data_IF_772309875541
#
_entry.id   IF_772309875541
#
_cell.length_a   1.000
_cell.length_b   1.000
_cell.length_c   1.000
_cell.angle_alpha   90.00
_cell.angle_beta   90.00
_cell.angle_gamma   90.00
#
_symmetry.space_group_name_H-M   'P 1'
#
loop_
_entity.id
_entity.type
_entity.pdbx_description
1 polymer ?
#
# COMPACT_ATOMS: atom_id res chain seq x y z
N UNK A 1 63.00 -10.70 7.08
CA UNK A 1 62.29 -9.42 7.22
C UNK A 1 60.79 -9.32 6.93
N UNK A 2 60.03 -9.53 7.57
CA UNK A 2 58.36 -10.03 7.50
C UNK A 2 57.79 -8.49 7.24
N UNK A 3 57.63 -7.50 6.29
CA UNK A 3 56.48 -6.73 5.51
C UNK A 3 55.42 -6.68 6.02
N UNK A 4 54.82 -5.86 7.40
CA UNK A 4 53.23 -6.18 7.50
C UNK A 4 52.77 -5.05 6.67
N UNK A 5 51.81 -5.02 5.60
CA UNK A 5 51.43 -3.87 4.79
C UNK A 5 50.05 -3.66 5.52
N UNK A 6 49.98 -2.20 6.21
CA UNK A 6 48.89 -1.91 6.86
C UNK A 6 47.92 -1.21 5.74
N UNK A 7 46.84 -1.80 5.96
CA UNK A 7 45.86 -1.56 4.85
C UNK A 7 44.96 -0.61 5.74
N UNK A 8 44.84 0.85 5.14
CA UNK A 8 43.99 1.44 5.93
C UNK A 8 42.71 1.56 5.14
N UNK A 9 41.47 1.08 5.68
CA UNK A 9 40.41 1.04 5.90
C UNK A 9 39.77 2.51 6.06
N UNK A 10 39.58 3.32 4.46
CA UNK A 10 38.78 4.67 4.59
C UNK A 10 37.58 4.41 4.40
N UNK A 11 36.52 4.74 5.80
CA UNK A 11 35.04 4.90 5.94
C UNK A 11 34.48 5.82 5.37
N UNK A 12 33.90 6.01 4.32
CA UNK A 12 33.63 6.92 3.42
C UNK A 12 31.69 7.11 4.53
N UNK A 13 31.79 8.02 5.58
CA UNK A 13 30.38 8.55 5.72
C UNK A 13 30.04 9.52 5.21
N UNK A 14 28.52 8.28 4.17
CA UNK A 14 27.85 9.29 3.46
C UNK A 14 26.88 10.19 4.52
N UNK A 15 26.73 11.19 4.43
CA UNK A 15 25.74 12.24 4.90
C UNK A 15 24.67 12.42 4.42
N UNK A 16 23.84 11.99 4.96
CA UNK A 16 22.27 12.14 4.26
C UNK A 16 22.22 13.60 4.38
N UNK A 17 21.77 13.69 3.34
CA UNK A 17 21.02 15.66 3.44
C UNK A 17 19.84 15.34 3.37
N UNK A 18 19.35 15.86 5.07
CA UNK A 18 17.73 15.91 5.02
C UNK A 18 17.54 17.53 3.88
N UNK A 19 16.31 16.68 3.18
CA UNK A 19 16.04 17.82 2.57
C UNK A 19 14.32 18.33 3.15
N UNK A 20 14.89 19.62 3.90
CA UNK A 20 13.50 20.05 4.23
C UNK A 20 12.17 19.99 3.60
N UNK A 21 11.33 19.16 4.11
CA UNK A 21 10.28 18.59 3.33
C UNK A 21 9.28 20.26 3.73
N UNK A 22 8.53 20.65 3.25
CA UNK A 22 7.43 21.83 3.68
C UNK A 22 6.94 21.25 4.63
N UNK A 23 7.26 21.82 5.73
CA UNK A 23 5.60 21.00 6.40
C UNK A 23 4.53 21.76 6.17
N UNK A 24 3.37 21.09 5.52
CA UNK A 24 2.35 21.43 5.08
C UNK A 24 2.02 22.23 6.15
N UNK A 25 0.95 23.55 6.22
CA UNK A 25 -0.21 23.90 7.23
C UNK A 25 -0.69 23.19 8.59
N UNK A 26 -0.94 23.30 9.67
CA UNK A 26 -1.48 22.10 10.81
C UNK A 26 -3.16 22.30 9.96
N UNK A 27 -3.84 21.21 9.60
CA UNK A 27 -4.60 20.50 9.77
C UNK A 27 -5.82 21.38 10.48
N UNK A 28 -6.65 22.43 10.08
CA UNK A 28 -7.83 22.75 10.27
C UNK A 28 -8.76 22.07 9.94
N UNK A 29 -9.43 21.60 9.26
CA UNK A 29 -10.48 21.13 8.63
C UNK A 29 -10.34 19.33 8.39
N UNK A 30 -11.23 19.07 7.16
CA UNK A 30 -11.18 17.94 6.61
C UNK A 30 -10.17 17.97 5.59
N UNK A 31 -9.44 16.98 5.23
CA UNK A 31 -8.50 17.32 4.32
C UNK A 31 -8.42 15.40 3.22
N UNK A 32 -7.92 15.72 2.56
CA UNK A 32 -7.55 14.46 1.24
C UNK A 32 -6.57 14.10 2.08
N UNK A 33 -6.32 12.51 2.19
CA UNK A 33 -5.37 11.59 2.59
C UNK A 33 -4.26 11.82 2.54
N UNK A 34 -3.02 12.00 2.85
CA UNK A 34 -1.78 11.95 2.87
C UNK A 34 -1.01 10.83 2.74
N UNK A 35 -0.45 10.26 2.41
CA UNK A 35 0.62 8.72 2.62
C UNK A 35 2.06 9.58 3.52
N UNK A 36 1.97 9.15 4.52
CA UNK A 36 3.28 9.66 5.24
C UNK A 36 4.37 8.55 4.75
N UNK A 37 4.51 7.32 4.68
CA UNK A 37 5.81 6.84 3.69
C UNK A 37 6.00 7.14 2.03
N UNK A 38 7.21 7.02 2.33
CA UNK A 38 7.67 7.34 0.44
C UNK A 38 6.86 6.41 -0.45
N UNK A 39 7.06 7.54 -1.81
CA UNK A 39 6.14 6.09 -2.52
C UNK A 39 7.03 4.93 -2.80
N UNK A 40 6.05 3.73 -3.28
CA UNK A 40 6.64 2.51 -3.07
C UNK A 40 7.36 2.33 -4.56
N UNK A 41 9.10 2.19 -4.82
CA UNK A 41 9.69 2.29 -5.76
C UNK A 41 9.50 0.88 -6.81
N UNK A 42 8.59 0.90 -7.47
CA UNK A 42 8.36 -0.41 -8.30
C UNK A 42 9.15 -1.21 -9.36
N UNK A 43 9.50 -1.96 -9.44
CA UNK A 43 10.18 -2.85 -10.75
C UNK A 43 9.38 -2.44 -11.38
N UNK A 44 10.67 -1.67 -12.67
CA UNK A 44 10.25 -1.46 -14.35
C UNK A 44 10.08 -3.31 -14.98
N UNK A 45 10.49 -4.29 -14.29
CA UNK A 45 10.44 -5.43 -15.37
C UNK A 45 8.63 -5.41 -15.20
N UNK A 46 8.01 -6.44 -16.49
CA UNK A 46 6.88 -6.79 -16.55
C UNK A 46 6.32 -7.50 -15.68
N UNK A 47 5.38 -6.64 -15.54
CA UNK A 47 4.23 -6.85 -14.26
C UNK A 47 2.97 -7.50 -14.56
N UNK A 48 2.01 -8.14 -14.01
CA UNK A 48 0.66 -8.58 -14.33
C UNK A 48 -0.49 -7.81 -13.40
N UNK A 49 -1.42 -6.99 -13.09
CA UNK A 49 -2.62 -6.94 -12.88
C UNK A 49 -3.66 -7.56 -12.60
N UNK A 50 -4.35 -8.04 -11.35
CA UNK A 50 -5.72 -9.36 -11.11
C UNK A 50 -6.29 -7.66 -10.32
N UNK A 51 -7.50 -7.51 -10.75
CA UNK A 51 -8.86 -6.96 -10.08
C UNK A 51 -9.56 -7.62 -9.00
N UNK A 52 -9.25 -7.10 -7.96
CA UNK A 52 -9.92 -7.84 -6.80
C UNK A 52 -11.41 -7.48 -6.79
N UNK A 53 -11.23 -5.80 -6.97
CA UNK A 53 -12.77 -5.71 -6.95
C UNK A 53 -13.52 -4.26 -7.52
N UNK A 54 -14.57 -3.74 -8.38
CA UNK A 54 -15.07 -2.94 -9.50
C UNK A 54 -15.72 -2.36 -8.53
N UNK A 55 -15.65 -1.17 -8.07
CA UNK A 55 -16.63 -0.09 -7.71
C UNK A 55 -17.73 -1.10 -6.62
N UNK A 56 -16.91 -1.18 -5.59
CA UNK A 56 -17.83 -1.62 -4.79
C UNK A 56 -18.32 -0.65 -3.44
N UNK A 57 -19.33 -0.94 -2.95
CA UNK A 57 -20.08 0.13 -1.78
C UNK A 57 -19.63 -0.18 -0.91
N UNK A 58 -18.77 0.63 0.19
CA UNK A 58 -18.60 0.63 1.39
C UNK A 58 -19.25 1.07 2.50
N UNK A 59 -20.06 -0.08 2.77
CA UNK A 59 -21.09 -0.26 3.66
C UNK A 59 -20.49 0.11 5.14
N UNK A 60 -21.64 0.33 5.86
CA UNK A 60 -21.42 0.96 7.47
C UNK A 60 -20.92 -0.29 8.58
N UNK A 61 -19.79 0.12 8.46
CA UNK A 61 -19.31 -0.80 9.31
C UNK A 61 -20.43 -1.58 10.43
N UNK A 62 -20.71 -3.25 10.77
CA UNK A 62 -21.74 -3.79 11.76
C UNK A 62 -23.45 -3.70 11.40
N UNK A 63 -23.28 -3.50 10.57
CA UNK A 63 -24.84 -3.02 10.20
C UNK A 63 -24.92 -4.16 8.66
N UNK A 64 -24.02 -4.49 7.68
CA UNK A 64 -23.79 -4.83 6.32
C UNK A 64 -22.50 -5.66 6.10
N UNK A 65 -22.81 -7.09 5.30
CA UNK A 65 -22.03 -8.17 4.58
C UNK A 65 -20.93 -6.91 3.93
N UNK A 66 -19.73 -7.27 4.18
CA UNK A 66 -18.61 -6.82 3.60
C UNK A 66 -18.54 -7.50 1.90
N UNK A 67 -17.76 -6.69 1.11
CA UNK A 67 -17.92 -7.23 -0.49
C UNK A 67 -16.69 -8.68 -0.22
N UNK A 68 -16.97 -9.63 -1.00
CA UNK A 68 -16.51 -10.69 -1.26
C UNK A 68 -16.13 -11.44 -2.64
N UNK A 69 -14.92 -11.91 -3.11
CA UNK A 69 -14.87 -12.20 -4.33
C UNK A 69 -13.85 -13.61 -4.12
N UNK A 70 -13.13 -14.43 -5.29
CA UNK A 70 -12.55 -15.09 -5.20
C UNK A 70 -11.26 -13.90 -6.23
N UNK A 71 -9.85 -15.16 -5.90
CA UNK A 71 -8.57 -14.48 -6.18
C UNK A 71 -8.10 -15.58 -6.49
N UNK A 72 -7.21 -15.69 -7.29
CA UNK A 72 -6.71 -16.78 -8.34
C UNK A 72 -5.17 -16.27 -8.89
N UNK A 73 -3.81 -16.79 -8.45
CA UNK A 73 -3.09 -16.59 -8.84
C UNK A 73 -2.81 -16.08 -10.68
N UNK A 74 -2.01 -15.24 -10.75
CA UNK A 74 -2.50 -14.94 -12.45
C UNK A 74 -1.67 -15.88 -12.98
N UNK A 75 -1.89 -16.35 -13.93
CA UNK A 75 -1.67 -18.09 -15.13
C UNK A 75 -0.07 -16.80 -15.92
N UNK A 76 -0.55 -15.57 -16.29
CA UNK A 76 0.50 -14.70 -17.26
C UNK A 76 1.55 -14.47 -16.25
N UNK A 77 1.48 -14.22 -14.99
CA UNK A 77 2.72 -13.97 -14.37
C UNK A 77 2.94 -14.95 -13.11
N UNK A 78 3.51 -16.03 -13.60
CA UNK A 78 3.83 -17.09 -12.09
C UNK A 78 4.97 -16.40 -11.35
N UNK A 79 4.40 -16.97 -10.25
CA UNK A 79 5.74 -16.62 -9.11
C UNK A 79 7.24 -18.05 -9.79
N UNK A 80 8.31 -16.94 -9.13
CA UNK A 80 8.64 -15.83 -7.69
C UNK A 80 7.95 -14.44 -8.89
N UNK A 81 7.84 -13.69 -7.62
CA UNK A 81 7.74 -12.56 -8.03
C UNK A 81 8.27 -11.59 -7.53
N UNK A 82 9.39 -10.54 -8.10
CA UNK A 82 9.99 -10.05 -6.94
C UNK A 82 9.42 -8.40 -6.44
N UNK A 83 8.14 -8.55 -6.28
CA UNK A 83 7.24 -7.30 -5.82
C UNK A 83 5.66 -8.04 -6.18
N UNK A 84 5.01 -7.61 -4.99
CA UNK A 84 4.20 -7.97 -5.05
C UNK A 84 3.33 -6.20 -4.49
N UNK A 85 2.35 -5.46 -5.21
CA UNK A 85 1.79 -3.93 -4.82
C UNK A 85 0.13 -4.53 -4.52
N UNK A 86 -0.41 -4.38 -3.49
CA UNK A 86 -1.69 -3.73 -3.08
C UNK A 86 -2.27 -2.51 -3.86
N UNK A 87 -2.99 -2.46 -4.57
CA UNK A 87 -3.62 -1.23 -5.27
C UNK A 87 -4.77 -0.67 -4.71
N UNK A 88 -4.92 -0.04 -3.80
CA UNK A 88 -6.71 0.62 -3.35
C UNK A 88 -7.10 1.81 -3.75
N UNK A 89 -7.66 2.08 -4.55
CA UNK A 89 -8.48 3.44 -4.84
C UNK A 89 -10.02 3.50 -4.49
N UNK A 90 -10.13 4.81 -4.03
CA UNK A 90 -11.61 4.98 -3.86
C UNK A 90 -12.09 6.50 -3.86
N UNK A 91 -13.22 6.78 -3.54
CA UNK A 91 -13.98 8.04 -3.54
C UNK A 91 -15.03 7.94 -2.85
N UNK A 92 -15.59 9.40 -1.93
CA UNK A 92 -16.55 9.44 -1.30
C UNK A 92 -17.02 10.99 -1.43
N UNK A 93 -18.57 11.04 -1.24
CA UNK A 93 -19.26 12.48 -1.51
C UNK A 93 -20.46 12.65 -0.79
N UNK A 94 -20.56 13.94 -0.49
CA UNK A 94 -22.15 13.89 0.61
C UNK A 94 -21.71 13.61 1.90
N UNK A 95 -22.75 13.41 2.70
CA UNK A 95 -22.98 12.81 4.30
C UNK A 95 -22.22 11.50 4.55
N UNK A 96 -21.06 11.36 4.55
CA UNK A 96 -20.73 10.59 5.02
C UNK A 96 -19.69 10.69 5.86
N UNK A 97 -18.84 9.51 6.89
CA UNK A 97 -17.67 9.69 7.99
C UNK A 97 -16.64 8.66 7.67
N UNK A 98 -15.56 8.95 8.25
CA UNK A 98 -14.63 7.68 8.27
C UNK A 98 -14.73 6.37 8.75
N UNK A 99 -14.32 5.73 8.26
CA UNK A 99 -14.88 3.87 8.36
C UNK A 99 -13.56 3.02 8.48
N UNK A 100 -13.79 2.16 8.92
CA UNK A 100 -12.14 1.34 9.26
C UNK A 100 -12.49 0.10 8.08
N UNK A 101 -11.10 0.31 7.22
CA UNK A 101 -11.48 -0.30 5.96
C UNK A 101 -10.29 -1.30 6.44
N UNK A 102 -10.89 -2.51 6.13
CA UNK A 102 -10.02 -4.00 6.02
C UNK A 102 -9.68 -4.54 4.80
N UNK A 103 -8.90 -5.06 4.22
CA UNK A 103 -8.78 -5.79 3.41
C UNK A 103 -8.28 -7.33 3.19
N UNK A 104 -9.17 -8.33 3.21
CA UNK A 104 -8.94 -9.93 4.05
C UNK A 104 -8.57 -10.83 2.43
N UNK A 105 -7.22 -11.17 2.38
CA UNK A 105 -6.97 -12.29 1.62
C UNK A 105 -6.89 -13.62 2.14
N UNK A 106 -7.72 -14.90 1.74
CA UNK A 106 -7.47 -16.00 2.80
C UNK A 106 -7.89 -15.58 4.04
N UNK A 107 -7.19 -15.84 4.58
CA UNK A 107 -7.36 -15.83 6.29
C UNK A 107 -6.24 -14.36 7.30
N UNK A 108 -5.77 -13.88 6.20
CA UNK A 108 -4.82 -12.48 6.44
C UNK A 108 -5.45 -11.42 5.83
N UNK A 109 -5.23 -10.20 6.93
CA UNK A 109 -5.36 -8.77 6.92
C UNK A 109 -4.38 -8.42 5.50
N UNK A 110 -4.66 -8.04 4.92
CA UNK A 110 -3.33 -7.33 3.81
C UNK A 110 -3.08 -5.89 4.07
N UNK A 111 -4.57 -5.67 4.46
CA UNK A 111 -4.73 -3.79 4.49
C UNK A 111 -5.73 -3.76 6.00
N UNK A 112 -5.13 -2.58 6.74
CA UNK A 112 -5.87 -2.10 7.67
C UNK A 112 -5.92 -0.68 7.49
N UNK A 113 -6.51 0.09 7.56
CA UNK A 113 -6.68 1.99 7.63
C UNK A 113 -7.97 2.57 7.88
N UNK A 114 -8.50 3.16 7.48
CA UNK A 114 -9.52 4.34 7.59
C UNK A 114 -10.10 4.78 5.80
N UNK A 115 -10.51 5.02 5.79
CA UNK A 115 -11.87 6.24 4.66
C UNK A 115 -11.78 7.17 4.94
N UNK A 116 -11.55 8.24 4.06
CA UNK A 116 -11.59 9.56 4.86
C UNK A 116 -13.39 9.82 4.75
N UNK A 117 -13.12 10.75 5.75
CA UNK A 117 -14.58 11.61 5.87
C UNK A 117 -14.17 12.56 4.58
N UNK A 118 -15.31 12.37 3.64
CA UNK A 118 -15.45 13.40 2.82
C UNK A 118 -15.24 15.06 2.84
N UNK A 119 -14.86 15.90 1.97
CA UNK A 119 -15.50 17.41 1.83
C UNK A 119 -17.00 17.28 1.22
N UNK A 120 -17.33 18.36 1.43
CA UNK A 120 -18.44 18.73 0.46
C UNK A 120 -18.49 18.52 -1.16
N UNK A 121 -16.93 18.86 -1.77
CA UNK A 121 -16.74 18.48 -2.96
C UNK A 121 -16.36 16.94 -3.31
N UNK A 122 -16.32 16.13 -2.33
CA UNK A 122 -16.06 14.86 -2.58
C UNK A 122 -14.39 14.94 -1.59
N UNK A 123 -13.49 13.38 -2.07
CA UNK A 123 -12.54 13.03 -1.85
C UNK A 123 -12.44 11.73 -2.76
N UNK A 124 -11.47 12.09 -3.35
CA UNK A 124 -10.59 10.83 -4.21
C UNK A 124 -9.57 10.23 -3.28
N UNK A 125 -9.20 9.08 -3.38
CA UNK A 125 -7.67 8.68 -2.62
C UNK A 125 -7.37 7.36 -3.51
N UNK A 126 -6.38 6.85 -3.31
CA UNK A 126 -5.13 5.73 -3.91
C UNK A 126 -4.25 5.67 -2.41
N UNK A 127 -4.01 4.17 -2.09
CA UNK A 127 -3.00 3.93 -1.34
C UNK A 127 -2.32 2.48 -1.99
N UNK A 128 -1.09 2.67 -2.01
CA UNK A 128 -0.52 1.71 -2.14
C UNK A 128 0.23 0.71 -0.87
N UNK A 129 0.60 -0.61 -0.91
CA UNK A 129 1.00 -1.59 0.08
C UNK A 129 2.28 -2.11 -0.61
N UNK A 130 3.40 -2.43 -0.37
CA UNK A 130 3.96 -3.83 -0.51
C UNK A 130 3.44 -5.07 0.55
N UNK A 131 3.27 -6.09 -0.40
CA UNK A 131 2.47 -7.02 0.45
C UNK A 131 2.94 -8.25 0.00
N UNK A 132 4.34 -7.83 -0.85
CA UNK A 132 5.32 -9.18 -0.77
C UNK A 132 5.64 -10.60 -0.28
N UNK A 133 5.66 -10.07 1.39
CA UNK A 133 5.71 -10.55 2.56
C UNK A 133 4.64 -12.02 2.77
N UNK A 134 3.47 -11.54 2.11
CA UNK A 134 2.00 -12.44 1.62
C UNK A 134 1.89 -13.06 0.53
N UNK A 135 3.29 -13.27 0.13
CA UNK A 135 3.90 -14.50 -1.22
C UNK A 135 2.80 -15.59 -0.95
N UNK A 136 3.31 -16.54 -0.19
CA UNK A 136 2.92 -17.52 0.30
C UNK A 136 1.55 -17.84 0.15
N UNK A 137 0.48 -16.81 0.67
CA UNK A 137 -1.01 -16.20 0.53
C UNK A 137 -1.38 -16.28 -0.87
N UNK A 138 -0.89 -15.51 -1.25
CA UNK A 138 -1.21 -15.35 -2.60
C UNK A 138 -0.76 -16.41 -4.03
N UNK A 139 0.01 -17.65 -3.48
CA UNK A 139 0.15 -18.84 -4.35
C UNK A 139 -0.64 -19.77 -3.93
N UNK A 140 -1.79 -20.04 -2.52
CA UNK A 140 -2.89 -20.27 -2.71
C UNK A 140 -4.01 -19.87 -3.10
N UNK A 141 -4.72 -21.38 -4.09
CA UNK A 141 -5.78 -21.75 -3.79
C UNK A 141 -6.83 -21.96 -3.04
N UNK A 142 -7.75 -20.76 -2.53
CA UNK A 142 -8.42 -20.92 -1.79
C UNK A 142 -9.77 -21.64 -2.41
N UNK A 143 -9.89 -22.55 -3.15
CA UNK A 143 -10.79 -23.56 -3.84
C UNK A 143 -11.51 -24.28 -2.15
#
# INVERSE_FOLDING_TARGET
MRLFALTAILVVVSASLISPHPVSATETNYQNPVTAAPPLARPTTPSCVVPLARTQPFPFAGYSTPFTGTYSPPISCPAPWSMVVLDFSGHVSGRQFDRMATIWIGNAIVYMGTTPEPTPAGIAWHTEKDVSEYTPLLLTDFL
#
